data_IF_943684512068
#
_entry.id   IF_943684512068
#
_cell.length_a   1.000
_cell.length_b   1.000
_cell.length_c   1.000
_cell.angle_alpha   90.00
_cell.angle_beta   90.00
_cell.angle_gamma   90.00
#
_symmetry.space_group_name_H-M   'P 1'
#
loop_
_entity.id
_entity.type
_entity.pdbx_description
1 polymer ?
#
# COMPACT_ATOMS: atom_id res chain seq x y z
N UNK A 1 -26.83 -8.64 34.74
CA UNK A 1 -26.90 -9.18 33.85
C UNK A 1 -27.59 -10.99 33.60
N UNK A 2 -28.19 -10.77 31.97
CA UNK A 2 -28.72 -12.38 31.83
C UNK A 2 -27.32 -13.38 31.47
N UNK A 3 -27.06 -12.73 30.67
CA UNK A 3 -25.38 -13.99 30.79
C UNK A 3 -24.38 -12.84 30.88
N UNK A 4 -23.01 -13.59 31.63
CA UNK A 4 -21.90 -13.34 31.76
C UNK A 4 -20.89 -14.20 30.71
N UNK A 5 -20.45 -12.97 30.05
CA UNK A 5 -19.58 -13.90 29.18
C UNK A 5 -18.45 -13.76 29.26
N UNK A 6 -17.65 -13.30 30.22
CA UNK A 6 -16.07 -12.64 30.69
C UNK A 6 -16.19 -11.96 31.84
N UNK A 7 -15.62 -12.86 32.65
CA UNK A 7 -15.28 -11.57 34.15
C UNK A 7 -13.73 -11.91 34.55
N UNK A 8 -13.11 -10.87 34.47
CA UNK A 8 -11.61 -10.52 34.54
C UNK A 8 -10.98 -9.71 35.75
N UNK A 9 -9.63 -9.70 36.02
CA UNK A 9 -9.47 -8.71 37.18
C UNK A 9 -7.76 -8.74 36.52
N UNK A 10 -7.48 -7.11 36.45
CA UNK A 10 -5.93 -7.19 35.82
C UNK A 10 -5.86 -5.32 36.82
N UNK A 11 -4.46 -5.46 36.57
CA UNK A 11 -3.39 -4.02 37.03
C UNK A 11 -3.64 -2.90 35.95
N UNK A 12 -3.28 -3.76 35.04
CA UNK A 12 -3.21 -3.27 33.62
C UNK A 12 -4.57 -1.69 33.49
N UNK A 13 -4.12 -0.88 32.71
CA UNK A 13 -5.07 -0.05 31.90
C UNK A 13 -5.37 -0.92 30.68
N UNK A 14 -5.80 -2.10 30.70
CA UNK A 14 -6.37 -2.82 29.43
C UNK A 14 -6.51 -4.01 29.63
N UNK A 15 -7.64 -4.60 28.70
CA UNK A 15 -7.98 -5.41 28.90
C UNK A 15 -8.54 -6.02 27.40
N UNK A 16 -7.82 -7.11 27.21
CA UNK A 16 -7.99 -7.93 25.71
C UNK A 16 -8.97 -9.00 25.81
N UNK A 17 -10.21 -8.81 25.09
CA UNK A 17 -11.54 -9.83 24.95
C UNK A 17 -10.85 -10.22 23.30
N UNK A 18 -11.23 -11.94 23.74
CA UNK A 18 -10.78 -12.65 22.15
C UNK A 18 -12.30 -13.32 22.05
N UNK A 19 -12.74 -13.25 20.43
CA UNK A 19 -13.92 -13.79 20.34
C UNK A 19 -15.44 -13.76 20.53
N UNK A 20 -14.99 -12.43 20.80
CA UNK A 20 -16.47 -11.80 21.20
C UNK A 20 -17.42 -12.03 19.55
N UNK A 21 -18.38 -12.51 19.69
CA UNK A 21 -19.21 -12.86 18.47
C UNK A 21 -19.75 -11.12 18.78
N UNK A 22 -20.51 -11.13 17.07
CA UNK A 22 -21.18 -9.74 16.83
C UNK A 22 -22.85 -9.65 17.87
N UNK A 23 -22.75 -8.21 18.43
CA UNK A 23 -23.89 -8.47 19.14
C UNK A 23 -23.81 -6.94 20.03
N UNK A 24 -24.86 -6.83 20.87
CA UNK A 24 -24.90 -5.95 22.07
C UNK A 24 -24.61 -6.30 23.56
N UNK A 25 -23.65 -5.54 24.01
CA UNK A 25 -23.20 -6.09 25.22
C UNK A 25 -23.18 -4.94 26.38
N UNK A 26 -23.03 -5.58 27.56
CA UNK A 26 -22.81 -4.51 28.38
C UNK A 26 -21.12 -4.64 29.15
N UNK A 27 -20.64 -3.73 29.57
CA UNK A 27 -19.29 -4.01 29.91
C UNK A 27 -19.60 -3.30 31.46
N UNK A 28 -19.29 -3.81 32.51
CA UNK A 28 -19.08 -3.41 33.96
C UNK A 28 -17.56 -3.52 34.38
N UNK A 29 -17.66 -2.50 34.82
CA UNK A 29 -16.21 -2.02 35.35
C UNK A 29 -15.71 -1.98 36.88
N UNK A 30 -15.24 -2.22 37.79
CA UNK A 30 -15.60 -1.86 38.98
C UNK A 30 -13.77 -1.52 39.56
N UNK A 31 -13.20 -0.81 40.77
CA UNK A 31 -11.98 -0.60 41.26
C UNK A 31 -11.93 -1.86 42.22
N UNK A 32 -10.96 -2.52 42.52
CA UNK A 32 -10.19 -3.52 43.39
C UNK A 32 -9.37 -2.53 44.08
N UNK A 33 -9.56 -2.54 45.79
CA UNK A 33 -8.09 -2.13 46.95
C UNK A 33 -7.16 -3.17 46.83
N UNK A 34 -6.19 -2.85 47.15
CA UNK A 34 -5.32 -3.68 47.60
C UNK A 34 -5.53 -4.78 48.82
N UNK A 35 -6.75 -4.15 49.86
CA UNK A 35 -7.34 -5.16 50.95
C UNK A 35 -8.47 -5.61 50.01
N UNK A 36 -8.91 -5.72 48.76
CA UNK A 36 -9.65 -6.57 48.07
C UNK A 36 -11.24 -5.86 48.19
N UNK A 37 -11.46 -4.64 48.65
CA UNK A 37 -12.81 -4.24 48.56
C UNK A 37 -13.05 -3.29 47.49
N UNK A 38 -14.33 -3.88 46.92
CA UNK A 38 -14.75 -3.29 45.56
C UNK A 38 -15.62 -1.63 45.73
N UNK A 39 -15.61 -1.22 44.48
CA UNK A 39 -15.31 0.34 44.27
C UNK A 39 -17.43 -0.03 43.37
N UNK A 40 -17.70 1.25 43.12
CA UNK A 40 -19.17 1.12 42.51
C UNK A 40 -18.60 0.65 40.84
N UNK A 41 -19.76 -0.23 40.72
CA UNK A 41 -20.21 0.10 39.05
C UNK A 41 -19.93 1.04 38.14
N UNK A 42 -19.55 0.84 37.26
CA UNK A 42 -19.55 1.98 35.77
C UNK A 42 -20.14 0.61 34.74
N UNK A 43 -20.96 0.86 34.38
CA UNK A 43 -21.64 0.20 33.15
C UNK A 43 -21.72 0.95 31.59
N UNK A 44 -20.85 0.34 30.46
CA UNK A 44 -21.17 1.04 29.10
C UNK A 44 -21.72 -0.47 28.14
N UNK A 45 -22.90 0.30 27.75
CA UNK A 45 -23.29 -0.51 26.30
C UNK A 45 -21.99 -0.25 25.35
N UNK A 46 -22.20 -1.21 24.58
CA UNK A 46 -21.12 -1.50 23.36
C UNK A 46 -21.72 -2.25 22.31
N UNK A 47 -22.11 -2.11 20.94
CA UNK A 47 -22.21 -2.94 19.76
C UNK A 47 -20.95 -3.23 19.37
N UNK A 48 -20.80 -4.81 19.23
CA UNK A 48 -19.17 -5.40 18.40
C UNK A 48 -20.51 -5.57 16.96
N UNK A 49 -19.77 -5.31 15.65
CA UNK A 49 -20.29 -5.51 14.66
C UNK A 49 -18.28 -6.04 14.03
N UNK A 50 -18.07 -6.84 14.03
CA UNK A 50 -16.64 -7.13 13.78
C UNK A 50 -16.92 -8.10 12.43
N UNK A 51 -18.17 -8.37 11.93
CA UNK A 51 -18.18 -9.52 10.74
C UNK A 51 -19.00 -8.60 9.85
N UNK A 52 -18.82 -9.39 7.96
CA UNK A 52 -17.99 -10.11 7.94
C UNK A 52 -16.49 -8.88 8.13
N UNK A 53 -15.35 -10.15 7.82
CA UNK A 53 -14.08 -9.82 8.50
C UNK A 53 -12.92 -8.98 7.11
N UNK A 54 -13.07 -7.97 7.18
CA UNK A 54 -12.05 -7.11 6.10
C UNK A 54 -11.13 -8.39 5.49
N UNK A 55 -10.77 -8.13 4.19
CA UNK A 55 -9.93 -9.02 3.22
C UNK A 55 -8.15 -8.59 4.10
N UNK A 56 -7.25 -9.76 3.88
CA UNK A 56 -6.02 -9.26 4.46
C UNK A 56 -5.33 -8.17 3.24
N UNK A 57 -4.69 -7.50 3.44
CA UNK A 57 -4.51 -6.31 2.39
C UNK A 57 -2.16 -7.08 2.00
N UNK A 58 -2.81 -7.04 0.79
CA UNK A 58 -1.48 -7.67 -0.14
C UNK A 58 -0.43 -6.57 -0.31
N UNK A 59 -1.26 -5.69 -1.22
CA UNK A 59 -0.73 -3.98 -1.64
C UNK A 59 -1.28 -2.98 -2.37
N UNK A 60 -0.49 -2.40 -2.56
CA UNK A 60 0.70 -1.55 -2.01
C UNK A 60 0.90 -1.55 -0.24
N UNK A 61 2.14 -1.84 0.07
CA UNK A 61 2.31 -1.85 1.39
C UNK A 61 1.91 -0.45 2.20
N UNK A 62 1.53 -0.40 3.37
CA UNK A 62 1.81 0.96 4.38
C UNK A 62 2.78 1.54 4.53
N UNK A 63 2.78 2.92 4.00
CA UNK A 63 4.19 4.35 3.88
C UNK A 63 4.95 3.39 2.63
N UNK A 64 4.89 3.06 1.83
CA UNK A 64 5.45 2.40 0.55
C UNK A 64 5.45 3.31 0.02
N UNK A 65 6.93 3.52 -1.17
CA UNK A 65 6.46 4.09 -2.49
C UNK A 65 6.15 3.37 -3.48
N UNK A 66 5.10 4.09 -4.31
CA UNK A 66 4.92 2.67 -5.76
C UNK A 66 5.56 3.86 -6.72
N UNK A 67 6.19 3.15 -7.62
CA UNK A 67 6.94 3.94 -8.91
C UNK A 67 6.11 3.49 -10.12
N UNK A 68 4.75 2.79 -10.33
CA UNK A 68 4.18 2.30 -11.69
C UNK A 68 3.17 3.32 -11.40
N UNK A 69 3.08 3.77 -12.96
CA UNK A 69 1.96 5.15 -13.14
C UNK A 69 0.35 4.45 -12.54
N UNK A 70 0.08 3.30 -12.91
CA UNK A 70 -1.23 2.23 -12.69
C UNK A 70 -0.86 1.41 -11.68
N UNK A 71 -1.43 1.92 -10.08
CA UNK A 71 -1.00 1.08 -8.95
C UNK A 71 -2.10 -0.02 -8.85
N UNK A 72 -1.58 -1.01 -8.83
CA UNK A 72 -2.62 -2.34 -8.25
C UNK A 72 -2.48 -2.58 -6.54
N UNK A 73 -4.25 -2.47 -6.64
CA UNK A 73 -4.70 -2.37 -5.07
C UNK A 73 -5.35 -4.36 -4.88
N UNK A 74 -4.39 -4.58 -4.51
CA UNK A 74 -4.79 -6.14 -4.43
C UNK A 74 -5.00 -6.83 -2.37
N UNK A 75 -5.66 -7.66 -2.38
CA UNK A 75 -6.25 -8.24 -1.22
C UNK A 75 -6.48 -9.80 -1.56
N UNK A 76 -6.64 -10.37 -0.14
CA UNK A 76 -6.97 -11.86 -0.22
C UNK A 76 -8.09 -11.73 -0.72
N UNK A 77 -8.78 -12.81 -1.26
CA UNK A 77 -10.23 -13.38 -0.92
C UNK A 77 -11.11 -13.60 -0.02
N UNK A 78 -12.28 -12.69 0.53
CA UNK A 78 -12.52 -13.07 2.03
C UNK A 78 -13.60 -14.35 1.85
N UNK A 79 -14.01 -14.83 2.94
CA UNK A 79 -14.77 -16.29 3.17
C UNK A 79 -15.84 -15.76 2.77
N UNK A 80 -16.75 -16.44 2.03
CA UNK A 80 -18.43 -15.99 2.38
C UNK A 80 -18.40 -14.31 1.40
N UNK A 81 -17.35 -14.17 1.03
CA UNK A 81 -17.53 -11.93 0.53
C UNK A 81 -18.52 -12.44 -0.90
N UNK A 82 -19.33 -11.80 -1.31
CA UNK A 82 -19.81 -11.75 -2.34
C UNK A 82 -19.57 -10.75 -3.08
N UNK A 83 -18.98 -9.63 -2.30
CA UNK A 83 -18.66 -8.60 -2.71
C UNK A 83 -17.61 -7.45 -1.37
N UNK A 84 -17.45 -6.63 -2.34
CA UNK A 84 -16.36 -5.55 -1.45
C UNK A 84 -16.90 -4.46 -1.71
N UNK A 85 -16.77 -2.66 -0.46
CA UNK A 85 -16.93 -1.97 -0.42
C UNK A 85 -15.63 -1.31 -0.42
N UNK A 86 -14.37 -1.11 -1.60
CA UNK A 86 -13.45 -0.42 -2.16
C UNK A 86 -13.45 1.15 -1.64
N UNK A 87 -12.41 2.20 -1.13
CA UNK A 87 -12.45 3.02 -0.85
C UNK A 87 -10.81 3.72 -1.06
N UNK A 88 -10.79 4.55 -2.17
CA UNK A 88 -9.11 5.32 -2.23
C UNK A 88 -9.73 7.13 -2.38
N UNK A 89 -8.72 7.55 -1.45
CA UNK A 89 -8.77 8.75 -1.52
C UNK A 89 -7.32 9.55 -1.85
N UNK A 90 -7.50 11.06 -1.27
CA UNK A 90 -6.29 11.21 -1.06
C UNK A 90 -5.95 11.87 0.58
N UNK A 91 -7.42 12.19 1.39
CA UNK A 91 -6.96 11.78 2.67
C UNK A 91 -6.99 10.91 3.40
N UNK A 92 -6.78 10.91 4.98
CA UNK A 92 -6.98 9.79 5.91
C UNK A 92 -8.88 9.73 6.06
N UNK A 93 -9.13 10.73 5.73
CA UNK A 93 -10.80 10.79 6.26
C UNK A 93 -11.81 10.57 6.04
N UNK A 94 -11.31 10.39 4.08
CA UNK A 94 -11.39 9.71 2.71
C UNK A 94 -12.71 10.85 2.49
N UNK A 95 -12.20 11.93 2.77
CA UNK A 95 -13.36 13.40 1.94
C UNK A 95 -13.13 13.81 0.78
N UNK A 96 -11.64 13.58 0.16
CA UNK A 96 -11.59 13.73 -0.89
C UNK A 96 -11.24 12.09 -1.95
N UNK A 97 -12.56 11.63 -1.85
CA UNK A 97 -12.58 10.29 -2.97
C UNK A 97 -12.08 10.78 -3.99
N UNK A 98 -11.22 9.27 -4.37
CA UNK A 98 -10.59 8.81 -6.23
C UNK A 98 -11.66 7.84 -6.80
N UNK A 99 -11.86 7.03 -6.09
CA UNK A 99 -12.74 5.55 -6.16
C UNK A 99 -13.36 5.35 -5.00
N UNK A 100 -14.70 4.81 -5.41
CA UNK A 100 -15.55 4.51 -4.17
C UNK A 100 -16.29 3.41 -4.36
N UNK A 101 -16.71 2.51 -4.58
CA UNK A 101 -17.07 1.32 -5.29
C UNK A 101 -17.50 0.34 -3.97
N UNK A 102 -19.15 0.80 -3.49
CA UNK A 102 -19.68 -0.28 -2.72
C UNK A 102 -19.96 -1.65 -2.58
N UNK A 103 -19.97 -2.37 -4.19
CA UNK A 103 -19.93 -3.76 -4.75
C UNK A 103 -18.98 -4.23 -5.52
N UNK A 104 -17.87 -4.10 -5.33
CA UNK A 104 -16.38 -4.46 -6.34
C UNK A 104 -16.67 -6.01 -5.74
N UNK A 105 -16.21 -6.64 -7.28
CA UNK A 105 -16.54 -7.88 -7.40
C UNK A 105 -15.03 -8.76 -8.04
N UNK A 106 -13.86 -8.21 -7.73
CA UNK A 106 -12.73 -8.56 -7.85
C UNK A 106 -12.07 -8.47 -6.38
N UNK A 107 -11.13 -9.48 -6.29
CA UNK A 107 -9.55 -9.61 -5.60
C UNK A 107 -8.94 -8.71 -5.59
N UNK A 108 -8.68 -7.58 -6.64
CA UNK A 108 -7.75 -6.70 -7.31
C UNK A 108 -8.25 -5.27 -7.83
N UNK A 109 -8.07 -4.05 -7.88
CA UNK A 109 -8.29 -3.05 -8.84
C UNK A 109 -6.96 -2.38 -9.20
N UNK A 110 -7.33 -2.03 -9.99
CA UNK A 110 -6.21 -0.59 -11.22
C UNK A 110 -7.24 0.17 -11.41
N UNK A 111 -6.42 1.45 -11.21
CA UNK A 111 -7.45 2.93 -12.02
C UNK A 111 -7.28 2.92 -13.55
N UNK A 112 -8.63 2.66 -14.03
CA UNK A 112 -8.65 2.89 -15.20
C UNK A 112 -7.56 3.83 -16.14
N UNK A 113 -6.99 5.24 -15.39
CA UNK A 113 -6.21 6.25 -16.13
C UNK A 113 -4.81 6.34 -14.77
N UNK A 114 -3.97 6.72 -15.87
CA UNK A 114 -2.61 7.44 -14.97
C UNK A 114 -3.29 8.19 -13.50
N UNK A 115 -2.82 7.77 -12.66
CA UNK A 115 -3.29 8.53 -11.40
C UNK A 115 -1.80 9.90 -11.04
N UNK A 116 -2.25 10.79 -10.84
CA UNK A 116 -1.40 12.13 -10.59
C UNK A 116 -0.46 11.56 -9.22
N UNK A 117 0.79 12.13 -9.30
CA UNK A 117 1.90 11.81 -8.50
C UNK A 117 1.38 12.44 -6.96
N UNK A 118 1.56 11.43 -5.98
CA UNK A 118 0.98 11.85 -4.42
C UNK A 118 0.55 11.13 -3.42
N UNK A 119 0.26 11.91 -2.81
CA UNK A 119 -0.51 11.11 -1.37
C UNK A 119 -1.78 10.29 -1.61
N UNK A 120 -1.63 8.42 -1.16
CA UNK A 120 -2.62 7.52 -1.84
C UNK A 120 -3.35 7.08 -0.08
N UNK A 121 -4.60 7.06 0.12
CA UNK A 121 -5.23 6.30 1.48
C UNK A 121 -6.15 5.00 0.19
N UNK A 122 -6.37 3.70 0.77
CA UNK A 122 -7.23 3.13 0.06
C UNK A 122 -7.98 2.15 1.74
N UNK A 123 -9.15 1.42 1.57
CA UNK A 123 -9.04 0.68 2.60
C UNK A 123 -10.47 -0.35 2.43
N UNK A 124 -10.42 -1.58 2.94
CA UNK A 124 -11.74 -2.02 2.19
C UNK A 124 -12.52 -2.53 3.42
N UNK A 125 -13.58 -3.14 2.74
CA UNK A 125 -14.61 -3.54 3.43
C UNK A 125 -15.15 -4.87 2.97
N UNK A 126 -15.66 -5.97 3.67
CA UNK A 126 -15.90 -7.26 2.78
C UNK A 126 -17.31 -6.70 2.55
N UNK A 127 -18.29 -7.50 1.73
CA UNK A 127 -19.74 -7.69 1.95
C UNK A 127 -20.24 -9.02 1.96
N UNK A 128 -21.02 -9.66 2.59
CA UNK A 128 -21.71 -10.96 2.87
C UNK A 128 -22.49 -10.85 2.18
N UNK A 129 -23.29 -12.57 2.21
CA UNK A 129 -24.36 -12.55 1.52
C UNK A 129 -25.74 -12.23 1.53
N UNK A 130 -25.95 -11.58 2.66
CA UNK A 130 -27.25 -11.08 2.98
C UNK A 130 -26.99 -9.44 2.34
N UNK A 131 -25.69 -8.77 2.19
CA UNK A 131 -25.68 -7.40 1.79
C UNK A 131 -25.13 -6.87 2.94
N UNK A 132 -24.96 -7.06 3.99
CA UNK A 132 -24.58 -6.44 4.85
C UNK A 132 -22.93 -6.30 5.09
N UNK A 133 -22.39 -5.07 5.26
CA UNK A 133 -20.83 -4.75 5.08
C UNK A 133 -20.21 -4.77 6.37
N UNK A 134 -19.22 -5.44 6.75
CA UNK A 134 -18.59 -5.07 7.93
C UNK A 134 -17.74 -4.02 7.81
N UNK A 135 -16.68 -3.98 8.97
CA UNK A 135 -15.67 -2.93 9.41
C UNK A 135 -14.83 -2.41 8.12
N UNK A 136 -14.51 -1.32 7.75
CA UNK A 136 -13.04 -1.82 6.59
C UNK A 136 -11.77 -2.12 7.46
N UNK A 137 -10.65 -2.58 6.29
CA UNK A 137 -9.93 -2.82 6.85
C UNK A 137 -9.25 -1.74 7.56
N UNK A 138 -7.99 -1.63 8.35
CA UNK A 138 -7.06 -0.68 8.57
C UNK A 138 -7.05 -0.29 6.95
N UNK A 139 -6.47 1.49 7.03
CA UNK A 139 -5.89 2.55 6.08
C UNK A 139 -5.02 2.37 6.14
N UNK A 140 -4.65 1.90 4.72
CA UNK A 140 -3.21 1.92 3.90
C UNK A 140 -2.73 3.42 3.58
N UNK A 141 -2.08 3.86 3.75
CA UNK A 141 -1.64 5.25 3.11
C UNK A 141 0.00 4.09 2.30
N UNK A 142 0.00 5.35 0.85
CA UNK A 142 1.28 5.22 0.36
C UNK A 142 1.58 6.46 -0.50
N UNK A 143 2.47 6.15 -1.28
CA UNK A 143 2.77 7.84 -1.97
C UNK A 143 2.91 6.45 -3.69
N UNK A 144 2.66 7.44 -3.83
CA UNK A 144 2.24 7.64 -6.22
C UNK A 144 3.48 8.47 -6.57
N UNK A 145 4.04 7.56 -6.89
CA UNK A 145 5.61 8.66 -7.36
C UNK A 145 6.44 8.13 -8.57
N UNK A 146 5.14 7.80 -9.82
CA UNK A 146 5.52 6.98 -11.12
C UNK A 146 6.91 7.45 -11.70
N UNK A 147 7.81 6.57 -11.80
CA UNK A 147 8.71 6.69 -12.50
C UNK A 147 8.75 7.08 -13.96
N UNK A 148 9.06 8.14 -14.51
CA UNK A 148 8.91 8.47 -16.39
C UNK A 148 9.54 7.92 -16.95
N UNK A 149 9.11 7.10 -18.35
CA UNK A 149 9.77 6.50 -19.30
C UNK A 149 10.77 7.30 -19.46
N UNK A 150 11.96 6.61 -19.97
CA UNK A 150 13.11 7.22 -20.03
C UNK A 150 12.81 7.60 -21.79
N UNK A 151 13.40 9.07 -22.18
CA UNK A 151 13.52 9.53 -23.52
C UNK A 151 14.14 9.03 -24.21
N UNK A 152 14.09 8.88 -25.58
CA UNK A 152 14.46 8.68 -26.62
C UNK A 152 16.35 8.96 -26.56
N UNK A 153 17.08 8.54 -26.66
CA UNK A 153 18.40 8.90 -26.59
C UNK A 153 18.60 9.93 -27.58
N UNK A 154 19.41 11.30 -27.40
CA UNK A 154 20.16 12.40 -28.28
C UNK A 154 20.76 11.57 -29.08
N UNK A 155 20.77 11.48 -30.06
CA UNK A 155 22.18 10.75 -31.43
C UNK A 155 22.57 12.45 -32.22
N UNK A 156 24.04 12.48 -31.78
CA UNK A 156 24.95 13.66 -32.77
C UNK A 156 25.56 13.15 -33.76
N UNK A 157 26.94 13.64 -34.00
CA UNK A 157 27.28 13.05 -35.17
C UNK A 157 28.31 11.83 -34.60
N UNK A 158 28.91 12.27 -32.98
CA UNK A 158 29.63 11.35 -32.49
C UNK A 158 29.47 10.89 -31.16
N UNK A 159 28.46 11.15 -30.82
CA UNK A 159 27.87 10.90 -29.55
C UNK A 159 26.40 10.46 -29.28
N UNK A 160 25.79 9.78 -28.48
CA UNK A 160 24.78 9.58 -28.45
C UNK A 160 24.81 9.84 -26.49
N UNK A 161 23.54 10.57 -26.34
CA UNK A 161 23.17 11.23 -25.02
C UNK A 161 21.79 10.63 -24.63
N UNK A 162 22.10 10.50 -23.74
CA UNK A 162 20.31 9.22 -22.57
C UNK A 162 20.24 9.79 -21.50
N UNK A 163 19.19 10.71 -21.71
CA UNK A 163 18.53 10.83 -20.49
C UNK A 163 17.70 10.20 -19.75
N UNK A 164 17.86 9.74 -18.51
CA UNK A 164 17.12 8.60 -17.73
C UNK A 164 16.23 10.01 -17.10
N UNK A 165 15.09 9.20 -16.35
CA UNK A 165 13.86 9.59 -15.42
C UNK A 165 14.61 9.80 -14.40
N UNK A 166 14.52 11.75 -14.08
CA UNK A 166 14.66 12.21 -12.93
C UNK A 166 14.37 11.30 -11.31
N UNK A 167 15.08 11.00 -10.46
CA UNK A 167 14.42 10.20 -9.44
C UNK A 167 14.15 12.00 -8.32
N UNK A 168 14.08 10.83 -7.26
CA UNK A 168 14.24 11.79 -6.09
C UNK A 168 16.21 12.29 -5.49
N UNK A 169 16.02 13.44 -5.12
CA UNK A 169 17.13 14.33 -4.14
C UNK A 169 18.41 12.86 -3.56
N UNK A 170 19.59 12.90 -4.22
CA UNK A 170 20.62 11.43 -3.65
C UNK A 170 20.12 10.43 -4.37
N UNK A 171 19.54 10.05 -4.87
CA UNK A 171 19.45 8.74 -5.76
C UNK A 171 20.34 8.80 -6.72
N UNK A 172 20.82 7.74 -7.12
CA UNK A 172 21.84 7.12 -8.07
C UNK A 172 21.36 6.43 -9.10
N UNK A 173 22.31 6.27 -10.21
CA UNK A 173 21.28 5.62 -10.90
C UNK A 173 22.27 3.80 -11.66
N UNK A 174 22.80 2.85 -11.88
CA UNK A 174 22.96 2.16 -12.38
C UNK A 174 22.36 1.49 -13.93
N UNK A 175 23.68 2.33 -14.45
CA UNK A 175 22.41 2.39 -16.40
C UNK A 175 23.89 1.29 -16.72
N UNK A 176 23.44 0.76 -17.63
CA UNK A 176 23.95 -0.35 -18.80
C UNK A 176 23.78 -0.10 -20.07
N UNK A 177 24.44 -0.35 -21.17
CA UNK A 177 24.36 -0.37 -22.51
C UNK A 177 25.01 -1.86 -22.87
N UNK A 178 24.13 -2.30 -23.84
CA UNK A 178 24.80 -3.96 -24.42
C UNK A 178 24.48 -3.49 -25.72
N UNK A 179 25.03 -4.82 -26.75
CA UNK A 179 24.68 -5.26 -27.82
C UNK A 179 24.20 -5.91 -28.08
N UNK A 180 23.48 -6.81 -26.98
CA UNK A 180 22.24 -7.39 -27.37
C UNK A 180 21.56 -7.49 -26.15
N UNK A 181 20.04 -8.21 -25.83
CA UNK A 181 18.99 -7.80 -24.96
C UNK A 181 18.98 -8.57 -23.80
N UNK A 182 19.94 -9.43 -23.78
CA UNK A 182 20.54 -10.57 -22.74
C UNK A 182 21.62 -9.51 -21.89
N UNK A 183 21.98 -8.41 -21.98
CA UNK A 183 23.23 -7.72 -21.21
C UNK A 183 24.35 -8.57 -21.17
N UNK A 184 24.61 -9.34 -22.10
CA UNK A 184 25.93 -10.45 -21.88
C UNK A 184 27.25 -9.60 -22.66
N UNK A 185 26.76 -9.31 -23.48
CA UNK A 185 27.84 -8.24 -24.05
C UNK A 185 27.51 -6.36 -24.05
N UNK A 186 28.35 -6.46 -22.50
CA UNK A 186 28.05 -4.75 -22.33
C UNK A 186 28.95 -4.07 -23.15
N UNK A 187 28.62 -2.91 -23.13
CA UNK A 187 29.16 -1.35 -23.84
C UNK A 187 29.79 -0.88 -22.58
N UNK A 188 28.50 -0.28 -21.66
CA UNK A 188 28.82 0.40 -20.39
C UNK A 188 28.24 -0.39 -19.35
N UNK A 189 28.99 -0.03 -18.23
CA UNK A 189 27.68 -0.36 -16.69
C UNK A 189 28.60 0.69 -15.59
N UNK A 190 27.80 1.54 -15.49
CA UNK A 190 27.76 2.98 -14.64
C UNK A 190 26.57 3.22 -13.71
N UNK A 191 27.43 3.59 -12.56
CA UNK A 191 26.28 4.79 -11.14
C UNK A 191 26.73 6.16 -11.78
N UNK A 192 25.34 6.51 -11.82
CA UNK A 192 25.42 7.92 -12.13
C UNK A 192 24.99 8.54 -10.92
N UNK A 193 25.19 9.58 -10.94
CA UNK A 193 24.61 10.78 -9.97
C UNK A 193 23.33 11.71 -10.64
N UNK A 194 23.60 12.32 -12.04
CA UNK A 194 23.21 12.92 -12.71
C UNK A 194 22.19 11.56 -13.39
N UNK A 195 20.95 12.12 -13.96
CA UNK A 195 20.08 11.12 -14.56
C UNK A 195 20.72 11.28 -16.12
N UNK A 196 21.73 11.65 -16.69
CA UNK A 196 22.41 12.34 -17.85
C UNK A 196 23.71 11.10 -18.71
N UNK A 197 23.93 10.93 -19.55
CA UNK A 197 25.12 10.28 -19.72
C UNK A 197 25.16 10.25 -21.30
N UNK A 198 26.51 10.89 -21.72
CA UNK A 198 26.95 11.13 -23.15
C UNK A 198 27.99 10.42 -23.32
N UNK A 199 27.63 9.31 -24.75
CA UNK A 199 28.52 8.17 -24.71
C UNK A 199 29.29 8.64 -26.16
N UNK A 200 30.36 8.17 -26.25
CA UNK A 200 30.98 8.05 -27.54
C UNK A 200 29.96 7.18 -28.59
N UNK A 201 29.68 7.89 -29.82
CA UNK A 201 28.47 6.67 -30.47
C UNK A 201 29.48 5.51 -31.05
N UNK A 202 28.81 4.51 -30.82
CA UNK A 202 29.91 2.89 -30.95
C UNK A 202 29.84 2.91 -32.56
N UNK A 203 30.83 2.33 -32.78
CA UNK A 203 31.45 1.75 -34.08
C UNK A 203 30.70 0.48 -34.34
N UNK A 204 29.76 0.11 -35.37
CA UNK A 204 29.13 -1.23 -35.92
C UNK A 204 27.88 -1.21 -35.13
N UNK A 205 26.96 -2.05 -35.92
CA UNK A 205 25.91 -2.47 -35.12
C UNK A 205 24.59 -1.18 -35.55
N UNK A 206 23.32 -1.83 -35.87
CA UNK A 206 22.46 -1.07 -36.12
C UNK A 206 21.23 -1.06 -34.68
N UNK A 207 21.81 -1.83 -34.02
CA UNK A 207 20.75 -1.43 -33.02
C UNK A 207 21.49 -2.37 -31.20
N UNK A 208 21.11 -1.69 -30.30
CA UNK A 208 21.55 -1.20 -28.86
C UNK A 208 20.45 -1.38 -27.76
N UNK A 209 20.66 -2.05 -26.27
CA UNK A 209 19.89 -2.24 -25.76
C UNK A 209 20.71 -1.52 -24.41
N UNK A 210 19.46 -0.90 -23.95
CA UNK A 210 19.78 0.16 -22.54
C UNK A 210 18.70 -0.46 -21.40
N UNK A 211 19.47 -0.29 -20.19
CA UNK A 211 18.64 -0.64 -19.25
C UNK A 211 19.30 -0.07 -17.76
N UNK A 212 18.22 0.58 -17.27
CA UNK A 212 18.93 1.45 -15.68
C UNK A 212 18.07 0.85 -14.53
N UNK A 213 18.55 1.12 -13.32
CA UNK A 213 17.99 1.32 -12.32
C UNK A 213 18.21 2.53 -11.19
N UNK A 214 16.63 3.05 -10.18
CA UNK A 214 17.37 3.87 -9.32
C UNK A 214 17.40 2.94 -8.12
N UNK A 215 18.82 3.76 -7.63
CA UNK A 215 19.34 3.66 -6.60
C UNK A 215 18.79 4.13 -5.04
N UNK A 216 18.26 4.00 -4.68
CA UNK A 216 17.77 4.86 -2.96
C UNK A 216 19.25 5.18 -2.46
N UNK A 217 18.87 6.16 -1.17
CA UNK A 217 20.14 6.71 -0.39
C UNK A 217 20.54 5.54 0.31
N UNK A 218 19.49 4.93 0.54
CA UNK A 218 19.45 3.82 1.66
C UNK A 218 19.99 1.99 1.27
N UNK A 219 20.35 2.27 0.15
CA UNK A 219 20.81 1.21 -0.38
C UNK A 219 22.51 0.76 -0.94
N UNK A 220 23.15 1.57 -0.71
CA UNK A 220 24.67 1.84 -0.81
C UNK A 220 25.32 1.14 0.27
#
# INVERSE_FOLDING_TARGET
FKTLLVDESTQASQLRVRDLPDGQYVLRLRGIDELGLEGRDAERALVINARPEPPFLVGPNADSTVRIAVPEMQWTEAENAVGYHLQVAHDADFARIVFDDANYRSDRWQPQAVLPEGEYYWRIATIDGSGEQGPYSDTIRFWLRPTPDPEPPAVGEEQLTFRLAAGLPGETYHFQLARDQTFTDLLEDQILTEPEISLAKPVGGNTYYMRYAMIGPDQV
#
